data_IF_018684813901
#
_entry.id   IF_018684813901
#
_cell.length_a   1.000
_cell.length_b   1.000
_cell.length_c   1.000
_cell.angle_alpha   90.00
_cell.angle_beta   90.00
_cell.angle_gamma   90.00
#
_symmetry.space_group_name_H-M   'P 1'
#
loop_
_entity.id
_entity.type
_entity.pdbx_description
1 polymer ?
#
# COMPACT_ATOMS: atom_id res chain seq x y z
N UNK A 1 42.35 -35.32 60.00
CA UNK A 1 42.62 -34.24 60.97
C UNK A 1 42.16 -32.96 59.12
N UNK A 2 42.37 -33.72 58.13
CA UNK A 2 42.11 -32.27 56.57
C UNK A 2 40.45 -32.14 56.50
N UNK A 3 39.90 -33.07 56.96
CA UNK A 3 38.05 -33.30 56.87
C UNK A 3 37.27 -32.73 57.38
N UNK A 4 37.92 -32.50 58.57
CA UNK A 4 36.94 -31.71 59.65
C UNK A 4 37.15 -29.91 59.29
N UNK A 5 38.07 -29.35 59.16
CA UNK A 5 38.20 -27.97 58.50
C UNK A 5 37.27 -28.10 56.73
N UNK A 6 37.33 -28.92 56.24
CA UNK A 6 36.85 -28.76 54.82
C UNK A 6 35.42 -28.45 55.14
N UNK A 7 35.02 -28.96 56.34
CA UNK A 7 32.93 -29.45 56.75
C UNK A 7 33.20 -27.95 57.65
N UNK A 8 33.84 -27.54 58.25
CA UNK A 8 33.50 -26.49 59.41
C UNK A 8 34.11 -24.76 57.63
N UNK A 9 34.79 -24.80 56.92
CA UNK A 9 35.06 -24.34 55.84
C UNK A 9 33.33 -23.76 55.07
N UNK A 10 33.12 -24.86 54.85
CA UNK A 10 31.90 -25.43 54.14
C UNK A 10 30.37 -25.02 54.63
N UNK A 11 30.29 -24.61 56.38
CA UNK A 11 29.34 -24.50 56.69
C UNK A 11 29.39 -23.15 57.09
N UNK A 12 30.61 -22.47 57.37
CA UNK A 12 30.83 -21.30 57.35
C UNK A 12 30.92 -20.45 55.89
N UNK A 13 30.76 -21.17 54.99
CA UNK A 13 30.68 -20.04 53.46
C UNK A 13 29.09 -20.25 53.18
N UNK A 14 28.79 -21.45 53.79
CA UNK A 14 27.18 -21.55 53.70
C UNK A 14 26.33 -20.08 54.64
N UNK A 15 26.96 -20.01 55.98
CA UNK A 15 26.42 -19.45 56.76
C UNK A 15 26.95 -17.55 55.93
N UNK A 16 27.36 -17.86 55.39
CA UNK A 16 28.28 -16.15 54.24
C UNK A 16 27.16 -16.28 53.46
N UNK A 17 26.46 -17.53 52.60
CA UNK A 17 25.26 -17.47 51.87
C UNK A 17 23.90 -16.82 52.12
N UNK A 18 24.07 -17.45 53.43
CA UNK A 18 22.87 -17.49 53.78
C UNK A 18 22.15 -15.96 54.45
N UNK A 19 23.39 -15.41 54.80
CA UNK A 19 23.54 -13.81 55.61
C UNK A 19 23.45 -12.53 54.58
N UNK A 20 24.33 -13.71 53.12
CA UNK A 20 24.06 -12.57 51.73
C UNK A 20 23.23 -12.85 51.01
N UNK A 21 22.09 -13.43 51.80
CA UNK A 21 20.72 -13.78 50.77
C UNK A 21 20.33 -12.62 50.20
N UNK A 22 20.52 -11.70 49.22
CA UNK A 22 19.49 -10.65 48.95
C UNK A 22 18.73 -10.07 50.04
N UNK A 23 18.50 -9.85 51.19
CA UNK A 23 17.43 -9.77 51.82
C UNK A 23 16.37 -8.50 50.50
N UNK A 24 15.40 -9.38 50.41
CA UNK A 24 14.14 -8.17 49.60
C UNK A 24 14.53 -7.01 49.56
N UNK A 25 15.32 -6.26 49.08
CA UNK A 25 14.80 -4.58 48.81
C UNK A 25 13.04 -4.89 48.52
N UNK A 26 12.75 -5.05 49.95
CA UNK A 26 11.14 -4.26 49.69
C UNK A 26 11.66 -3.06 49.32
N UNK A 27 11.06 -2.59 48.15
CA UNK A 27 10.86 -1.63 47.40
C UNK A 27 10.47 -0.56 48.04
N UNK A 28 11.01 0.09 49.45
CA UNK A 28 10.56 1.13 50.26
C UNK A 28 8.97 1.69 49.70
N UNK A 29 8.33 0.99 50.32
CA UNK A 29 6.90 0.93 49.78
C UNK A 29 6.61 2.47 49.85
N UNK A 30 6.73 3.21 48.68
CA UNK A 30 6.43 4.57 48.87
C UNK A 30 4.81 5.10 49.05
N UNK A 31 3.98 3.62 49.57
CA UNK A 31 2.80 3.88 50.25
C UNK A 31 2.62 4.59 51.42
N UNK A 32 3.96 4.40 52.68
CA UNK A 32 3.83 4.86 53.80
C UNK A 32 4.06 6.50 54.21
N UNK A 33 4.46 7.21 52.88
CA UNK A 33 4.83 8.53 52.67
C UNK A 33 3.07 9.83 52.71
N UNK A 34 1.44 8.59 52.59
CA UNK A 34 0.57 9.02 52.09
C UNK A 34 -0.57 9.17 53.11
N UNK A 35 0.21 9.20 54.18
CA UNK A 35 -1.13 9.51 55.22
C UNK A 35 -1.85 10.42 55.71
N UNK A 36 -2.29 11.40 55.02
CA UNK A 36 -3.14 12.76 55.24
C UNK A 36 -4.26 12.98 54.17
N UNK A 37 -3.39 11.99 52.47
CA UNK A 37 -4.15 12.48 51.24
C UNK A 37 -4.75 10.72 51.51
N UNK A 38 -4.24 9.57 51.72
CA UNK A 38 -5.11 8.55 51.80
C UNK A 38 -6.32 8.42 52.32
N UNK A 39 -6.86 9.21 53.31
CA UNK A 39 -7.73 9.62 53.88
C UNK A 39 -9.22 9.76 53.00
N UNK A 40 -8.50 10.94 52.58
CA UNK A 40 -9.77 11.66 51.37
C UNK A 40 -9.85 10.97 49.96
N UNK A 41 -9.09 10.02 49.67
CA UNK A 41 -9.34 9.11 48.23
C UNK A 41 -8.91 7.56 49.20
N UNK A 42 -8.78 7.06 50.20
CA UNK A 42 -8.82 5.95 50.44
C UNK A 42 -9.43 4.41 49.89
N UNK A 43 -10.83 4.73 49.69
CA UNK A 43 -11.55 4.03 49.28
C UNK A 43 -12.02 4.20 47.88
N UNK A 44 -10.86 4.85 46.93
CA UNK A 44 -11.09 5.02 45.77
C UNK A 44 -10.05 3.93 44.75
N UNK A 45 -10.34 3.51 43.90
CA UNK A 45 -9.09 2.70 42.64
C UNK A 45 -10.03 3.22 41.53
N UNK A 46 -8.67 3.52 40.73
CA UNK A 46 -8.72 3.49 39.07
C UNK A 46 -9.12 1.83 38.57
N UNK A 47 -9.73 1.92 37.77
CA UNK A 47 -10.34 0.90 37.20
C UNK A 47 -10.20 1.12 35.07
N UNK A 48 -9.25 0.27 34.79
CA UNK A 48 -9.64 -0.05 33.55
C UNK A 48 -10.71 -0.51 32.64
N UNK A 49 -11.20 0.61 32.02
CA UNK A 49 -12.82 -0.46 31.44
C UNK A 49 -12.48 -1.02 29.92
N UNK A 50 -11.67 0.04 29.07
CA UNK A 50 -11.68 -0.50 27.93
C UNK A 50 -10.62 0.44 27.10
N UNK A 51 -9.74 0.42 25.97
CA UNK A 51 -9.52 0.90 24.99
C UNK A 51 -10.05 0.56 23.47
N UNK A 52 -9.87 1.83 22.82
CA UNK A 52 -9.85 1.70 21.25
C UNK A 52 -8.97 2.58 20.78
N UNK A 53 -8.90 1.88 18.96
CA UNK A 53 -7.84 2.68 18.44
C UNK A 53 -8.30 3.66 17.40
N UNK A 54 -8.30 4.89 17.72
CA UNK A 54 -9.34 5.88 16.96
C UNK A 54 -8.81 6.44 15.85
N UNK A 55 -7.28 6.60 15.94
CA UNK A 55 -6.37 6.86 14.54
C UNK A 55 -5.25 6.15 14.25
N UNK A 56 -4.60 5.54 13.36
CA UNK A 56 -3.78 5.53 12.93
C UNK A 56 -2.87 5.92 11.71
N UNK A 57 -1.41 6.17 12.14
CA UNK A 57 -1.07 7.07 11.17
C UNK A 57 0.67 6.35 10.57
N UNK A 58 0.40 6.63 9.33
CA UNK A 58 1.32 5.36 8.19
C UNK A 58 2.12 6.39 7.92
N UNK A 59 3.55 5.88 7.30
CA UNK A 59 4.69 6.86 6.82
C UNK A 59 4.84 5.85 5.51
N UNK A 60 4.41 6.40 4.10
CA UNK A 60 4.26 5.53 2.94
C UNK A 60 4.72 6.60 1.93
N UNK A 61 5.67 6.44 0.73
CA UNK A 61 5.80 6.80 -0.54
C UNK A 61 6.18 8.34 0.00
N UNK A 62 6.76 8.70 0.53
CA UNK A 62 6.98 10.36 1.17
C UNK A 62 5.73 10.87 1.48
N UNK A 63 4.45 10.32 2.06
CA UNK A 63 3.30 10.44 2.55
C UNK A 63 3.37 10.19 3.86
N UNK A 64 2.48 11.19 4.74
CA UNK A 64 2.00 10.96 6.15
C UNK A 64 0.06 10.06 5.75
N UNK A 65 0.17 9.05 6.32
CA UNK A 65 -1.33 8.60 6.08
C UNK A 65 -2.00 8.33 7.11
N UNK A 66 -3.09 9.47 7.32
CA UNK A 66 -3.68 9.07 8.79
C UNK A 66 -5.22 8.67 8.75
N UNK A 67 -5.17 7.69 9.59
CA UNK A 67 -6.44 6.68 8.84
C UNK A 67 -7.25 7.24 10.45
N UNK A 68 -8.49 7.68 10.42
CA UNK A 68 -9.25 7.81 11.79
C UNK A 68 -10.44 6.99 11.09
N UNK A 69 -10.46 6.21 12.65
CA UNK A 69 -11.84 4.75 12.15
C UNK A 69 -12.83 5.35 12.96
N UNK A 70 -13.80 5.00 12.46
CA UNK A 70 -15.15 5.54 12.43
C UNK A 70 -16.51 4.28 12.05
N UNK A 71 -16.62 3.03 12.74
CA UNK A 71 -17.69 2.53 12.90
C UNK A 71 -16.68 1.65 12.06
N UNK A 72 -18.06 1.53 10.95
CA UNK A 72 -18.09 0.40 9.64
C UNK A 72 -17.60 1.42 8.57
N UNK A 73 -17.04 2.31 8.52
CA UNK A 73 -16.22 3.14 7.70
C UNK A 73 -14.89 3.93 8.50
N UNK A 74 -13.53 4.56 7.36
CA UNK A 74 -13.28 5.38 7.74
C UNK A 74 -12.60 6.00 7.25
N UNK A 75 -12.00 7.45 7.73
CA UNK A 75 -11.66 8.77 6.91
C UNK A 75 -9.87 8.56 7.11
N UNK A 76 -10.03 9.15 5.42
CA UNK A 76 -8.56 8.56 5.00
C UNK A 76 -7.82 10.22 4.98
N UNK A 77 -6.83 11.00 5.45
CA UNK A 77 -6.28 12.05 5.40
C UNK A 77 -4.68 11.83 4.67
N UNK A 78 -4.11 12.22 3.06
CA UNK A 78 -2.99 12.03 3.09
C UNK A 78 -2.15 13.03 3.30
N UNK A 79 -1.19 13.49 3.88
CA UNK A 79 -0.34 14.92 3.65
C UNK A 79 0.68 14.15 3.19
N UNK A 80 1.21 15.44 2.63
CA UNK A 80 2.89 15.36 2.20
C UNK A 80 3.88 15.51 3.56
N UNK A 81 5.06 15.24 3.02
CA UNK A 81 6.21 15.63 4.32
C UNK A 81 6.04 16.76 4.74
N UNK A 82 5.97 17.93 4.32
CA UNK A 82 5.64 19.11 4.53
C UNK A 82 4.45 19.55 5.35
N UNK A 83 3.62 18.18 5.69
CA UNK A 83 2.59 18.80 6.05
C UNK A 83 0.88 18.93 5.47
N UNK A 84 1.35 19.66 4.55
CA UNK A 84 0.13 19.83 3.04
C UNK A 84 -0.71 18.55 2.84
N UNK A 85 -2.04 18.94 2.80
CA UNK A 85 -3.17 18.05 3.05
C UNK A 85 -3.24 17.97 1.60
N UNK A 86 -2.89 16.40 1.11
CA UNK A 86 -3.19 16.14 -0.80
C UNK A 86 -4.76 15.72 -0.47
N UNK A 87 -5.06 14.82 0.01
CA UNK A 87 -6.29 14.57 -0.18
C UNK A 87 -6.73 14.11 1.17
N UNK A 88 -8.43 13.96 1.26
CA UNK A 88 -9.09 13.35 1.80
C UNK A 88 -10.43 12.64 1.44
N UNK A 89 -10.68 11.26 1.48
CA UNK A 89 -12.09 10.48 1.53
C UNK A 89 -12.17 9.40 2.31
N UNK A 90 -13.47 8.50 2.07
CA UNK A 90 -13.96 8.01 2.77
C UNK A 90 -13.62 6.13 2.59
N UNK A 91 -12.56 5.09 3.13
CA UNK A 91 -12.10 3.81 3.22
C UNK A 91 -13.46 3.14 4.26
N UNK A 92 -13.76 1.50 3.76
CA UNK A 92 -13.82 0.65 4.42
C UNK A 92 -12.53 0.42 5.27
N UNK A 93 -13.27 -0.63 6.04
CA UNK A 93 -11.81 -1.10 7.26
C UNK A 93 -11.43 -1.75 6.42
N UNK A 94 -11.56 -2.41 5.61
CA UNK A 94 -9.95 -3.21 5.24
C UNK A 94 -9.31 -2.36 3.86
N UNK A 95 -9.88 -0.88 3.36
CA UNK A 95 -8.52 0.00 2.61
C UNK A 95 -9.64 0.09 1.66
N UNK A 96 -10.44 -0.15 1.31
CA UNK A 96 -11.65 -0.07 0.01
C UNK A 96 -11.81 1.40 -0.17
N UNK A 97 -11.28 1.74 -1.09
CA UNK A 97 -12.07 3.60 -1.23
C UNK A 97 -13.49 3.83 -2.18
N UNK A 98 -14.00 4.23 -1.01
CA UNK A 98 -15.47 4.15 -0.91
C UNK A 98 -15.84 5.28 -1.73
N UNK A 99 -15.23 6.29 -1.89
CA UNK A 99 -15.20 8.12 -2.31
C UNK A 99 -14.70 8.36 -3.93
N UNK A 100 -15.12 8.45 -4.82
CA UNK A 100 -14.74 9.22 -6.18
C UNK A 100 -14.19 10.16 -5.63
N UNK A 101 -12.65 10.04 -6.64
CA UNK A 101 -11.37 11.17 -6.45
C UNK A 101 -10.66 10.94 -7.24
N UNK A 102 -9.49 12.18 -7.28
CA UNK A 102 -8.41 11.89 -8.03
C UNK A 102 -7.36 11.78 -6.87
N UNK A 103 -6.69 10.42 -7.17
CA UNK A 103 -5.62 10.19 -5.90
C UNK A 103 -4.48 10.19 -6.75
N UNK A 104 -3.45 11.34 -6.47
CA UNK A 104 -2.03 11.44 -6.64
C UNK A 104 -1.07 10.52 -5.54
N UNK A 105 -0.58 9.79 -6.13
CA UNK A 105 0.77 8.49 -5.58
C UNK A 105 1.76 8.72 -6.11
N UNK A 106 2.68 8.12 -5.26
CA UNK A 106 4.55 7.63 -6.36
C UNK A 106 4.35 6.31 -6.34
N UNK A 107 4.77 6.26 -7.52
CA UNK A 107 4.83 4.50 -7.86
C UNK A 107 6.18 4.37 -8.85
N UNK A 108 6.75 3.40 -9.01
CA UNK A 108 7.69 2.91 -9.87
C UNK A 108 8.88 4.26 -10.40
N UNK A 109 8.76 5.43 -9.20
CA UNK A 109 9.83 6.30 -9.59
C UNK A 109 9.11 7.61 -10.18
N UNK A 110 7.77 7.71 -10.53
CA UNK A 110 6.37 9.00 -10.89
C UNK A 110 5.99 9.42 -9.68
N UNK A 111 5.26 10.64 -10.40
CA UNK A 111 3.60 11.17 -9.71
C UNK A 111 2.64 10.39 -10.45
N UNK A 112 1.82 9.75 -10.15
CA UNK A 112 0.47 8.98 -10.95
C UNK A 112 -0.66 9.98 -10.34
N UNK A 113 -1.49 9.64 -10.91
CA UNK A 113 -3.21 10.18 -10.37
C UNK A 113 -3.91 9.40 -11.04
N UNK A 114 -4.39 8.49 -10.23
CA UNK A 114 -5.76 7.88 -11.03
C UNK A 114 -6.80 8.25 -10.34
N UNK A 115 -7.78 8.39 -11.20
CA UNK A 115 -9.58 8.77 -11.28
C UNK A 115 -10.09 7.43 -10.95
N UNK A 116 -10.65 8.15 -9.96
CA UNK A 116 -11.39 6.51 -8.80
C UNK A 116 -12.63 6.94 -8.74
N UNK A 117 -13.67 6.09 -9.60
CA UNK A 117 -15.18 6.40 -9.39
C UNK A 117 -15.79 5.35 -8.68
N UNK A 118 -16.14 4.69 -7.77
CA UNK A 118 -16.31 3.80 -6.91
C UNK A 118 -17.99 3.08 -7.39
N UNK A 119 -18.83 1.60 -7.00
CA UNK A 119 -19.81 1.63 -7.67
C UNK A 119 -20.02 1.02 -8.91
N UNK A 120 -18.95 1.46 -9.82
CA UNK A 120 -19.17 1.29 -11.50
C UNK A 120 -18.47 0.37 -11.86
N UNK A 121 -17.44 -0.54 -10.56
CA UNK A 121 -16.18 -1.63 -11.59
C UNK A 121 -15.21 -0.72 -11.95
N UNK A 122 -13.94 -1.17 -12.14
CA UNK A 122 -13.04 -0.77 -13.12
C UNK A 122 -11.97 -1.20 -13.10
N UNK A 123 -10.24 -0.71 -12.66
CA UNK A 123 -9.22 -1.62 -13.20
C UNK A 123 -9.01 -1.41 -11.40
N UNK A 124 -8.17 -2.51 -10.83
CA UNK A 124 -7.77 -3.10 -9.50
C UNK A 124 -6.54 -2.61 -9.24
N UNK A 125 -6.39 -1.10 -8.33
CA UNK A 125 -4.93 -0.44 -7.96
C UNK A 125 -4.82 -0.56 -6.19
N UNK A 126 -3.43 -0.64 -5.82
CA UNK A 126 -2.88 -1.13 -4.64
C UNK A 126 -2.02 0.90 -4.43
N UNK A 127 -2.20 0.95 -3.30
CA UNK A 127 -1.61 2.76 -2.79
C UNK A 127 -1.20 2.74 -1.44
N UNK A 128 -0.15 3.54 -1.32
CA UNK A 128 -0.03 3.37 -0.16
C UNK A 128 0.96 2.55 0.73
N UNK A 129 2.10 1.38 -0.09
CA UNK A 129 2.24 0.17 0.27
C UNK A 129 1.32 -0.77 0.64
N UNK A 130 0.35 -0.95 -0.33
CA UNK A 130 -1.01 -1.86 -0.14
C UNK A 130 -2.32 -1.48 0.87
N UNK A 131 -1.98 -0.35 1.37
CA UNK A 131 -2.24 0.60 2.64
C UNK A 131 -4.17 0.23 1.85
N UNK A 132 -4.19 1.11 0.94
CA UNK A 132 -5.58 1.47 0.36
C UNK A 132 -5.34 0.74 -1.39
N UNK A 133 -6.71 0.06 -1.42
CA UNK A 133 -7.02 0.23 -3.00
C UNK A 133 -8.55 0.73 -3.32
N UNK A 134 -8.22 0.64 -4.48
CA UNK A 134 -9.77 1.05 -5.59
C UNK A 134 -9.67 -0.21 -6.10
N UNK A 135 -11.32 -1.14 -6.77
CA UNK A 135 -11.36 -1.48 -7.60
C UNK A 135 -12.10 -0.92 -8.89
N UNK A 136 -12.34 0.53 -9.22
CA UNK A 136 -12.85 1.55 -9.48
C UNK A 136 -11.92 2.51 -10.10
N UNK A 137 -11.02 2.44 -10.62
CA UNK A 137 -10.02 3.32 -11.19
C UNK A 137 -10.63 3.33 -13.02
N UNK A 138 -10.52 4.47 -13.42
CA UNK A 138 -10.80 4.98 -14.64
C UNK A 138 -9.76 5.50 -15.74
N UNK A 139 -8.96 5.86 -14.90
CA UNK A 139 -8.10 6.73 -15.69
C UNK A 139 -6.58 6.65 -14.64
N UNK A 140 -5.61 6.56 -15.20
CA UNK A 140 -4.27 6.64 -14.45
C UNK A 140 -3.40 7.62 -15.38
N UNK A 141 -3.17 8.88 -15.27
CA UNK A 141 -2.29 9.77 -15.51
C UNK A 141 -0.72 10.07 -15.38
N UNK A 142 0.57 9.76 -15.74
CA UNK A 142 1.41 10.65 -15.48
C UNK A 142 1.79 12.09 -16.04
N UNK A 143 1.19 12.81 -15.72
CA UNK A 143 1.95 14.23 -15.73
C UNK A 143 2.97 14.97 -16.74
N UNK A 144 4.06 13.84 -16.05
CA UNK A 144 5.50 14.36 -15.90
C UNK A 144 6.05 13.60 -17.13
N UNK A 145 5.62 12.15 -17.61
CA UNK A 145 5.62 11.39 -18.87
C UNK A 145 4.81 11.60 -20.04
N UNK A 146 3.16 12.51 -19.63
CA UNK A 146 2.79 12.63 -20.58
C UNK A 146 1.72 11.15 -20.99
N UNK A 147 1.70 10.45 -20.66
CA UNK A 147 1.26 9.33 -20.21
C UNK A 147 -0.61 9.03 -19.49
N UNK A 148 -1.39 8.84 -19.93
CA UNK A 148 -2.97 8.86 -20.03
C UNK A 148 -3.00 6.64 -20.27
N UNK A 149 -3.36 6.45 -18.91
CA UNK A 149 -4.51 5.34 -19.34
C UNK A 149 -5.92 4.94 -18.74
N UNK A 150 -6.73 5.00 -20.11
CA UNK A 150 -8.55 4.67 -19.42
C UNK A 150 -8.60 3.15 -19.16
N UNK A 151 -9.51 3.11 -18.48
CA UNK A 151 -9.85 1.23 -18.05
C UNK A 151 -11.63 1.57 -18.59
N UNK A 152 -11.82 0.25 -18.80
CA UNK A 152 -13.14 -0.14 -19.11
C UNK A 152 -14.31 0.09 -17.86
N UNK A 153 -15.40 -0.38 -17.97
CA UNK A 153 -15.85 -0.95 -16.68
C UNK A 153 -16.09 -1.94 -15.80
N UNK A 154 -14.73 -2.86 -16.70
CA UNK A 154 -14.48 -4.15 -15.86
C UNK A 154 -13.46 -3.83 -15.51
N UNK A 155 -11.98 -3.11 -16.40
CA UNK A 155 -10.93 -2.96 -15.79
C UNK A 155 -10.30 -3.95 -16.00
N UNK A 156 -10.49 -4.79 -17.45
CA UNK A 156 -9.94 -5.68 -18.23
C UNK A 156 -9.42 -5.01 -19.34
N UNK A 157 -9.87 -4.09 -19.91
CA UNK A 157 -9.42 -3.86 -21.18
C UNK A 157 -9.15 -2.07 -20.90
N UNK A 158 -7.84 -1.51 -22.00
CA UNK A 158 -7.57 -0.14 -21.36
C UNK A 158 -6.82 0.52 -22.53
N UNK A 159 -7.31 1.69 -22.71
CA UNK A 159 -6.61 2.56 -23.76
C UNK A 159 -5.19 3.45 -23.12
N UNK A 160 -4.26 2.74 -23.82
CA UNK A 160 -2.78 3.24 -22.91
C UNK A 160 -2.27 4.21 -24.22
N UNK A 161 -2.39 5.88 -23.60
CA UNK A 161 -1.59 7.33 -24.55
C UNK A 161 -0.53 7.44 -24.10
N UNK A 162 0.48 8.21 -25.39
CA UNK A 162 1.27 9.35 -24.96
C UNK A 162 1.34 10.09 -25.52
N UNK A 163 1.47 11.30 -24.66
CA UNK A 163 1.72 12.36 -25.34
C UNK A 163 2.83 13.06 -25.15
N UNK A 164 3.42 13.40 -26.65
CA UNK A 164 4.78 14.83 -26.00
C UNK A 164 4.66 15.75 -26.94
N UNK A 165 4.55 16.80 -25.93
CA UNK A 165 4.37 18.28 -26.48
C UNK A 165 2.92 18.93 -26.62
N UNK A 166 1.67 18.06 -25.86
CA UNK A 166 0.38 18.31 -26.07
C UNK A 166 0.02 17.48 -27.34
N UNK A 167 0.95 16.74 -28.22
CA UNK A 167 0.44 15.98 -29.17
C UNK A 167 0.22 14.43 -28.78
N UNK A 168 -0.22 13.72 -29.28
CA UNK A 168 -0.29 12.48 -29.42
C UNK A 168 0.71 11.19 -30.02
N UNK A 169 1.00 11.06 -29.55
CA UNK A 169 2.49 10.02 -30.29
C UNK A 169 2.24 8.36 -30.28
N UNK A 170 1.26 8.40 -29.02
CA UNK A 170 1.31 6.62 -29.30
C UNK A 170 0.06 6.52 -28.52
N UNK A 171 -1.20 5.07 -29.26
CA UNK A 171 -1.93 4.78 -28.73
C UNK A 171 -1.25 3.22 -28.84
N UNK A 172 -1.87 2.54 -27.96
CA UNK A 172 -2.66 0.94 -27.51
C UNK A 172 -3.09 0.93 -26.81
N UNK A 173 -4.64 -0.11 -27.51
CA UNK A 173 -5.59 -0.31 -26.75
C UNK A 173 -5.33 -2.13 -26.71
N UNK A 174 -5.54 -2.44 -25.02
CA UNK A 174 -4.97 -3.57 -24.60
C UNK A 174 -6.93 -4.16 -24.63
N UNK A 175 -7.07 -5.11 -24.79
CA UNK A 175 -8.01 -6.23 -24.61
C UNK A 175 -7.62 -7.35 -23.94
N UNK A 176 -8.59 -7.70 -22.49
CA UNK A 176 -8.19 -8.14 -21.41
C UNK A 176 -6.32 -8.50 -21.16
N UNK A 177 -5.98 -7.43 -21.54
CA UNK A 177 -4.45 -7.27 -21.02
C UNK A 177 -3.33 -7.40 -22.02
N UNK A 178 -3.97 -8.10 -23.22
CA UNK A 178 -2.80 -8.06 -24.35
C UNK A 178 -3.19 -6.85 -25.73
N UNK A 179 -2.17 -6.76 -26.13
CA UNK A 179 -2.32 -5.49 -27.11
C UNK A 179 -3.00 -6.02 -28.37
N UNK A 180 -4.21 -5.10 -29.03
CA UNK A 180 -5.27 -5.43 -29.84
C UNK A 180 -5.03 -4.42 -30.80
N UNK A 181 -4.72 -3.63 -30.35
CA UNK A 181 -3.85 -2.58 -31.82
C UNK A 181 -2.97 -1.24 -31.05
N UNK A 182 -2.19 -1.03 -31.85
CA UNK A 182 -0.90 -0.49 -31.27
C UNK A 182 -0.99 1.05 -32.74
N UNK A 183 -0.86 2.09 -32.51
CA UNK A 183 -1.05 3.37 -32.99
C UNK A 183 0.49 4.44 -33.02
N UNK A 184 1.50 4.15 -33.90
CA UNK A 184 2.12 5.77 -33.72
C UNK A 184 1.93 7.26 -34.88
N UNK A 185 2.44 7.63 -34.23
CA UNK A 185 2.55 8.98 -35.15
C UNK A 185 3.50 10.14 -35.47
N UNK A 186 3.89 10.60 -36.16
CA UNK A 186 4.87 11.72 -36.55
C UNK A 186 5.00 12.68 -35.38
N UNK A 187 5.80 13.76 -35.56
CA UNK A 187 5.79 15.21 -34.85
C UNK A 187 4.51 16.30 -35.19
N UNK A 188 4.22 15.88 -36.78
CA UNK A 188 3.32 16.75 -37.78
C UNK A 188 1.84 15.93 -38.18
N UNK A 189 1.81 14.62 -36.92
CA UNK A 189 0.54 13.87 -36.88
C UNK A 189 0.49 13.48 -37.79
N UNK A 190 1.06 12.97 -38.64
CA UNK A 190 0.66 11.76 -39.67
C UNK A 190 0.94 10.30 -38.95
N UNK A 191 -0.13 9.54 -38.91
CA UNK A 191 0.24 8.12 -38.67
C UNK A 191 1.39 7.15 -39.56
N UNK A 192 2.66 6.86 -38.36
CA UNK A 192 3.76 6.13 -38.96
C UNK A 192 3.56 4.90 -38.84
N UNK A 193 2.84 4.21 -37.82
CA UNK A 193 2.59 2.82 -37.58
C UNK A 193 1.13 2.65 -37.02
N UNK A 194 0.94 1.46 -37.09
CA UNK A 194 -0.36 1.02 -36.67
C UNK A 194 -0.23 -0.53 -36.87
N UNK A 195 -0.31 -1.79 -35.88
CA UNK A 195 -0.98 -2.57 -35.49
C UNK A 195 -1.97 -3.30 -34.51
N UNK A 196 -2.31 -4.06 -35.53
CA UNK A 196 -3.45 -5.10 -34.63
C UNK A 196 -3.15 -6.49 -34.90
N UNK A 197 -3.96 -7.62 -34.14
CA UNK A 197 -3.83 -8.76 -34.37
C UNK A 197 -3.70 -9.41 -35.44
N UNK A 198 -4.17 -9.07 -36.58
CA UNK A 198 -3.56 -9.47 -38.22
C UNK A 198 -3.14 -8.87 -39.11
N UNK A 199 -2.29 -7.47 -38.77
CA UNK A 199 -1.83 -6.35 -39.84
C UNK A 199 -1.09 -5.68 -39.01
N UNK A 200 -0.19 -5.39 -39.58
CA UNK A 200 1.15 -4.86 -39.07
C UNK A 200 1.51 -3.50 -40.27
N UNK A 201 1.14 -2.09 -40.17
CA UNK A 201 1.58 -1.09 -40.86
C UNK A 201 2.19 -0.41 -40.75
N UNK A 202 3.53 0.35 -41.82
CA UNK A 202 4.21 1.24 -41.65
C UNK A 202 4.09 1.98 -42.44
N UNK A 203 4.10 3.40 -42.37
CA UNK A 203 4.43 4.59 -43.46
C UNK A 203 5.12 5.06 -43.28
N UNK A 204 6.01 4.97 -44.64
CA UNK A 204 7.43 5.98 -44.57
C UNK A 204 7.37 7.40 -44.62
N UNK A 205 8.30 7.74 -44.70
CA UNK A 205 8.37 9.48 -45.51
C UNK A 205 7.91 10.21 -46.38
N UNK A 206 7.47 9.06 -47.62
CA UNK A 206 6.96 9.07 -48.73
C UNK A 206 5.32 8.62 -48.71
N UNK A 207 4.97 8.42 -47.36
CA UNK A 207 3.25 7.95 -47.31
C UNK A 207 3.13 6.36 -47.71
N UNK A 208 3.97 5.93 -48.51
CA UNK A 208 4.00 4.52 -48.93
C UNK A 208 3.36 3.49 -47.88
N UNK A 209 2.61 3.07 -47.98
CA UNK A 209 2.46 1.83 -46.98
C UNK A 209 3.10 0.69 -47.07
N UNK A 210 3.59 0.02 -45.89
CA UNK A 210 4.03 -1.24 -46.49
C UNK A 210 3.15 -2.00 -45.33
N UNK A 211 2.55 -2.97 -45.79
CA UNK A 211 1.30 -3.60 -44.90
C UNK A 211 2.35 -4.80 -45.05
N UNK A 212 2.25 -5.72 -43.72
CA UNK A 212 2.34 -7.07 -42.97
C UNK A 212 1.21 -7.70 -43.00
N UNK A 213 0.15 -8.39 -43.44
CA UNK A 213 -0.42 -9.63 -43.38
C UNK A 213 -0.43 -11.17 -42.84
N UNK A 214 -1.03 -11.75 -41.71
CA UNK A 214 -1.37 -12.68 -41.64
C UNK A 214 -2.05 -13.07 -42.19
N UNK A 215 -1.83 -14.78 -43.18
CA UNK A 215 -2.91 -15.31 -43.97
C UNK A 215 -2.76 -16.94 -43.85
N UNK A 216 -3.84 -17.17 -42.90
CA UNK A 216 -4.04 -18.68 -43.11
C UNK A 216 -4.32 -19.49 -44.15
N UNK A 217 -3.77 -19.42 -45.59
CA UNK A 217 -3.99 -19.93 -46.47
C UNK A 217 -2.56 -20.74 -46.85
N UNK A 218 -1.68 -20.92 -46.07
CA UNK A 218 -0.91 -22.21 -46.25
C UNK A 218 -0.89 -22.99 -44.88
N UNK A 219 -1.59 -23.99 -44.94
CA UNK A 219 -1.39 -24.98 -43.67
C UNK A 219 -1.33 -24.19 -42.22
N UNK A 220 -2.08 -23.07 -42.20
CA UNK A 220 -2.25 -22.90 -40.44
C UNK A 220 -0.70 -21.92 -40.37
N UNK A 221 0.04 -21.64 -40.90
CA UNK A 221 1.09 -21.33 -41.05
C UNK A 221 1.61 -19.78 -40.54
N UNK A 222 2.02 -18.46 -40.43
CA UNK A 222 2.08 -17.27 -40.27
C UNK A 222 2.98 -17.51 -41.43
N UNK A 223 2.77 -16.43 -42.51
CA UNK A 223 3.58 -16.33 -43.35
C UNK A 223 3.54 -14.67 -43.58
N UNK A 224 4.51 -13.73 -43.45
CA UNK A 224 4.61 -12.35 -43.76
C UNK A 224 4.27 -12.21 -45.07
N UNK A 225 3.03 -11.60 -45.54
CA UNK A 225 2.97 -10.87 -46.86
C UNK A 225 3.42 -9.44 -46.81
N UNK A 226 4.15 -8.73 -46.95
CA UNK A 226 4.36 -7.58 -47.55
C UNK A 226 3.79 -6.64 -49.05
N UNK A 227 3.01 -5.90 -48.73
CA UNK A 227 2.41 -5.05 -50.10
C UNK A 227 2.93 -3.42 -49.84
N UNK A 228 3.54 -3.17 -51.07
CA UNK A 228 3.86 -1.54 -51.32
C UNK A 228 2.38 -1.28 -52.08
N UNK A 229 2.29 -0.07 -52.09
CA UNK A 229 1.44 0.80 -52.98
C UNK A 229 1.85 2.29 -53.32
N UNK A 230 1.72 2.77 -54.97
CA UNK A 230 1.62 3.86 -55.64
C UNK A 230 1.36 4.79 -54.95
N UNK A 231 1.83 6.03 -54.64
CA UNK A 231 0.98 7.09 -54.34
C UNK A 231 -0.41 7.30 -54.72
N UNK A 232 -0.97 6.84 -55.64
CA UNK A 232 -2.21 6.91 -56.11
C UNK A 232 -3.18 6.27 -55.85
N UNK A 233 -2.98 5.02 -54.53
CA UNK A 233 -3.49 4.18 -54.33
C UNK A 233 -3.54 2.99 -54.67
N UNK A 234 -3.16 2.34 -55.82
CA UNK A 234 -2.85 1.13 -56.30
C UNK A 234 -1.79 0.20 -55.70
N UNK A 235 -1.57 -0.72 -56.11
CA UNK A 235 -0.60 -1.98 -55.15
C UNK A 235 0.26 -1.50 -56.20
N UNK A 236 1.52 -1.73 -55.84
CA UNK A 236 2.39 -1.47 -56.43
C UNK A 236 3.44 -3.05 -56.65
N UNK A 237 3.40 -3.96 -55.28
CA UNK A 237 3.90 -5.08 -55.45
C UNK A 237 3.58 -5.65 -54.48
N UNK A 238 3.51 -7.08 -54.55
CA UNK A 238 3.55 -8.02 -53.48
C UNK A 238 4.19 -8.91 -53.06
N UNK A 239 4.72 -9.65 -51.55
CA UNK A 239 5.90 -10.44 -51.61
C UNK A 239 5.69 -11.02 -50.17
N UNK A 240 5.93 -12.56 -50.24
CA UNK A 240 5.81 -13.54 -49.47
C UNK A 240 6.91 -14.13 -48.58
N UNK A 241 7.24 -13.76 -47.39
CA UNK A 241 8.47 -14.40 -46.47
C UNK A 241 7.74 -15.46 -45.41
N UNK A 242 8.42 -16.04 -45.11
CA UNK A 242 8.60 -17.47 -44.16
C UNK A 242 9.77 -17.29 -43.48
N UNK A 243 9.74 -17.20 -42.13
CA UNK A 243 11.00 -16.63 -41.23
C UNK A 243 12.38 -16.43 -41.75
N UNK A 244 11.40 -15.11 -42.46
CA UNK A 244 12.55 -14.08 -43.23
C UNK A 244 13.16 -14.67 -44.31
N UNK A 245 12.62 -15.54 -44.79
CA UNK A 245 13.35 -16.19 -46.11
C UNK A 245 12.11 -16.36 -47.31
N UNK A 246 12.53 -15.93 -48.28
CA UNK A 246 11.02 -15.66 -49.71
C UNK A 246 10.76 -17.00 -49.84
N UNK A 247 9.36 -17.46 -49.98
CA UNK A 247 8.98 -18.71 -50.21
C UNK A 247 8.20 -18.92 -51.33
N UNK A 248 7.16 -17.98 -51.72
CA UNK A 248 5.83 -18.17 -52.55
C UNK A 248 5.83 -17.49 -53.95
N UNK A 249 5.51 -16.80 -53.81
CA UNK A 249 5.10 -15.45 -54.69
C UNK A 249 5.46 -13.91 -54.63
N UNK A 250 6.08 -13.39 -55.96
CA UNK A 250 6.16 -11.89 -55.79
C UNK A 250 5.42 -11.80 -56.98
N UNK A 251 4.82 -10.18 -56.78
CA UNK A 251 3.68 -9.91 -57.91
C UNK A 251 4.16 -8.33 -57.82
N UNK A 252 4.13 -7.69 -59.06
CA UNK A 252 4.24 -6.15 -59.23
C UNK A 252 3.58 -6.19 -60.47
N UNK A 253 2.87 -4.66 -59.51
CA UNK A 253 1.96 -3.83 -60.50
C UNK A 253 2.10 -2.81 -61.25
N UNK A 254 1.52 -2.39 -62.31
CA UNK A 254 1.75 -0.51 -62.87
C UNK A 254 0.98 0.36 -61.72
N UNK A 255 0.90 1.51 -61.85
CA UNK A 255 0.29 2.53 -61.65
C UNK A 255 -1.40 2.38 -61.52
N UNK A 256 -1.77 1.52 -62.60
CA UNK A 256 -3.22 0.96 -62.94
C UNK A 256 -3.69 0.27 -62.24
N UNK A 257 -2.78 -0.50 -60.94
CA UNK A 257 -3.18 -1.77 -60.76
C UNK A 257 -3.04 -3.20 -61.88
N UNK A 258 -2.79 -3.02 -62.98
CA UNK A 258 -2.52 -4.15 -63.67
C UNK A 258 -1.47 -5.18 -63.37
N UNK A 259 -1.48 -6.48 -63.34
CA UNK A 259 -0.30 -7.34 -63.06
C UNK A 259 1.07 -7.18 -64.46
N UNK A 260 2.25 -6.75 -63.92
CA UNK A 260 3.23 -6.64 -64.99
C UNK A 260 4.24 -8.04 -64.57
N UNK A 261 4.07 -8.36 -63.54
CA UNK A 261 5.37 -9.62 -63.39
C UNK A 261 5.29 -10.60 -62.65
N UNK A 262 5.21 -12.05 -62.02
CA UNK A 262 5.20 -12.88 -61.24
C UNK A 262 5.87 -13.72 -61.17
N UNK A 263 6.99 -13.85 -59.79
CA UNK A 263 7.90 -14.82 -59.81
C UNK A 263 7.47 -15.83 -58.73
N UNK A 264 8.07 -17.02 -58.94
CA UNK A 264 7.76 -18.20 -57.65
C UNK A 264 9.13 -18.87 -57.14
N UNK A 265 8.95 -18.57 -56.15
CA UNK A 265 9.99 -19.71 -55.26
C UNK A 265 9.96 -20.83 -54.31
N UNK A 266 10.24 -21.98 -54.48
CA UNK A 266 10.12 -23.51 -53.63
C UNK A 266 9.36 -23.85 -52.78
N UNK A 267 9.30 -25.16 -52.41
CA UNK A 267 8.33 -25.62 -51.27
C UNK A 267 8.66 -25.78 -49.56
N UNK A 268 7.26 -25.91 -48.77
CA UNK A 268 7.76 -25.35 -47.96
C UNK A 268 7.37 -26.50 -46.63
N UNK A 269 8.80 -27.34 -47.00
CA UNK A 269 8.24 -29.18 -46.11
C UNK A 269 8.89 -29.52 -45.02
N UNK A 270 9.18 -28.42 -44.19
CA UNK A 270 9.86 -28.85 -43.24
C UNK A 270 10.12 -27.75 -42.11
N UNK A 271 9.14 -27.36 -40.73
CA UNK A 271 9.74 -26.40 -39.64
C UNK A 271 8.48 -27.22 -38.51
N UNK A 272 8.77 -27.95 -37.06
CA UNK A 272 8.07 -27.99 -36.23
C UNK A 272 7.80 -26.80 -35.11
N UNK A 273 7.40 -27.26 -33.82
CA UNK A 273 7.53 -25.79 -33.33
C UNK A 273 7.46 -25.62 -31.55
N UNK A 274 7.49 -24.79 -31.40
CA UNK A 274 7.02 -24.56 -29.52
C UNK A 274 7.35 -23.16 -28.81
N UNK A 275 6.62 -22.82 -28.45
CA UNK A 275 6.45 -22.13 -26.89
C UNK A 275 5.24 -21.71 -26.57
N UNK A 276 4.60 -21.72 -25.28
CA UNK A 276 3.84 -21.42 -24.27
C UNK A 276 4.20 -20.45 -22.67
N UNK A 277 3.63 -19.68 -22.76
CA UNK A 277 3.72 -18.67 -21.44
C UNK A 277 3.40 -18.63 -21.01
N UNK A 278 3.83 -18.71 -19.48
CA UNK A 278 3.30 -18.95 -18.34
C UNK A 278 2.71 -18.13 -17.69
N UNK A 279 1.51 -18.12 -16.59
CA UNK A 279 0.43 -17.21 -16.18
C UNK A 279 1.40 -16.37 -14.96
N UNK A 280 1.30 -15.30 -14.57
CA UNK A 280 2.04 -14.51 -13.25
C UNK A 280 1.46 -15.37 -11.99
N UNK A 281 2.28 -15.01 -10.91
CA UNK A 281 1.76 -15.83 -9.76
C UNK A 281 1.07 -15.08 -8.91
N UNK A 282 0.52 -15.95 -7.89
CA UNK A 282 0.04 -14.82 -6.80
C UNK A 282 -0.71 -13.86 -5.95
N UNK A 283 -1.55 -13.80 -5.33
CA UNK A 283 -2.00 -12.65 -4.57
C UNK A 283 -1.88 -12.81 -3.08
N UNK A 284 -0.92 -12.01 -2.77
CA UNK A 284 -0.29 -11.46 -1.63
C UNK A 284 -1.82 -10.87 -0.34
N UNK A 285 -1.67 -11.43 0.93
CA UNK A 285 -3.15 -11.23 1.68
C UNK A 285 -1.95 -9.85 2.67
N UNK A 286 -3.06 -8.90 2.90
CA UNK A 286 -2.53 -7.95 3.99
C UNK A 286 -2.71 -8.62 5.62
N UNK A 287 -1.19 -8.52 6.81
CA UNK A 287 -1.94 -9.08 7.36
C UNK A 287 -1.29 -7.82 8.78
N UNK A 288 -2.10 -7.60 9.58
CA UNK A 288 -2.48 -6.70 10.46
C UNK A 288 -2.23 -7.14 11.92
N UNK A 289 -0.98 -6.35 12.57
CA UNK A 289 -0.43 -6.90 14.26
C UNK A 289 -0.85 -6.29 14.77
N UNK A 290 -1.87 -5.91 15.43
CA UNK A 290 -2.30 -4.54 16.77
C UNK A 290 -1.40 -5.24 17.91
N UNK A 291 -0.61 -4.10 18.43
CA UNK A 291 -0.20 -4.76 19.93
C UNK A 291 -1.39 -4.59 20.85
N UNK A 292 -1.08 -5.85 21.69
CA UNK A 292 -2.22 -5.66 22.68
C UNK A 292 -1.79 -5.35 24.30
N UNK A 293 -2.13 -3.49 24.46
CA UNK A 293 -2.20 -2.61 25.10
C UNK A 293 -2.65 -3.19 26.28
N UNK A 294 -3.59 -3.84 26.79
CA UNK A 294 -4.45 -3.90 27.78
C UNK A 294 -3.74 -4.99 29.02
N UNK A 295 -2.57 -6.17 28.71
CA UNK A 295 -1.37 -6.31 29.45
C UNK A 295 -0.92 -5.56 30.43
N UNK A 296 0.03 -4.47 29.61
CA UNK A 296 0.47 -3.89 29.88
C UNK A 296 -0.42 -2.81 30.77
N UNK A 297 -1.51 -1.73 30.25
CA UNK A 297 -2.28 -1.06 31.12
C UNK A 297 -2.70 -1.56 32.72
N UNK A 298 -3.02 -3.16 32.55
CA UNK A 298 -3.59 -3.69 33.12
C UNK A 298 -2.06 -3.91 35.01
N UNK A 299 -1.14 -4.05 33.88
CA UNK A 299 0.55 -4.53 35.26
C UNK A 299 0.70 -3.37 35.41
N UNK A 300 1.22 -2.77 35.06
CA UNK A 300 2.13 -1.59 34.87
C UNK A 300 1.44 -0.47 35.60
N UNK A 301 0.14 0.53 34.97
CA UNK A 301 -0.61 1.20 34.52
C UNK A 301 -0.85 1.81 36.53
N UNK A 302 -1.57 0.07 36.99
CA UNK A 302 -2.29 0.33 37.94
C UNK A 302 -1.55 0.40 39.17
N UNK A 303 -0.34 -0.08 39.11
CA UNK A 303 0.66 0.54 40.13
C UNK A 303 0.78 2.23 40.08
N UNK A 304 1.13 2.61 39.42
CA UNK A 304 1.14 4.22 39.39
C UNK A 304 0.03 5.24 39.29
N UNK A 305 -1.12 4.47 38.49
CA UNK A 305 -2.48 5.15 38.92
C UNK A 305 -2.69 5.31 40.87
N UNK A 306 -2.18 4.26 41.11
CA UNK A 306 -2.86 4.23 42.68
C UNK A 306 -1.55 5.09 43.53
N UNK A 307 -0.18 5.38 43.02
CA UNK A 307 0.49 6.46 43.44
C UNK A 307 -0.21 7.55 43.36
N UNK A 308 -0.68 8.09 42.21
CA UNK A 308 -1.22 9.27 41.53
C UNK A 308 -2.67 9.54 42.73
N UNK A 309 -3.34 8.54 43.10
CA UNK A 309 -4.52 8.52 43.92
C UNK A 309 -3.96 8.76 45.48
N UNK A 310 -3.03 8.69 45.75
CA UNK A 310 -2.29 8.59 46.98
C UNK A 310 -1.70 10.67 46.98
N UNK A 311 -1.47 10.91 46.04
CA UNK A 311 -0.27 12.23 45.81
C UNK A 311 -1.62 13.33 45.77
N UNK A 312 -2.60 13.07 45.11
CA UNK A 312 -3.57 13.95 44.71
C UNK A 312 -4.25 14.67 45.89
N UNK A 313 -4.83 15.74 45.83
CA UNK A 313 -5.45 16.51 46.69
C UNK A 313 -7.16 16.79 46.25
N UNK A 314 -6.81 16.76 45.53
CA UNK A 314 -8.03 16.47 44.40
C UNK A 314 -9.63 15.53 44.72
N UNK A 315 -10.55 15.13 44.17
CA UNK A 315 -11.44 13.98 44.79
C UNK A 315 -11.76 13.57 43.63
N UNK A 316 -10.95 12.68 42.79
CA UNK A 316 -11.23 12.08 41.69
C UNK A 316 -12.49 11.17 41.18
N UNK A 317 -13.36 11.16 40.49
CA UNK A 317 -14.83 10.69 40.23
C UNK A 317 -15.14 10.24 38.90
N UNK A 318 -15.96 9.17 38.89
CA UNK A 318 -16.99 9.08 37.57
C UNK A 318 -15.89 8.33 36.71
N UNK A 319 -15.53 8.43 35.31
CA UNK A 319 -15.43 7.90 33.89
C UNK A 319 -14.16 9.24 33.15
N UNK A 320 -12.96 8.84 32.87
CA UNK A 320 -12.06 9.50 32.33
C UNK A 320 -12.10 9.12 30.83
N UNK A 321 -11.51 9.73 30.50
CA UNK A 321 -11.08 9.39 29.01
C UNK A 321 -10.01 10.24 28.52
N UNK A 322 -8.78 9.11 28.18
CA UNK A 322 -8.13 9.46 28.11
C UNK A 322 -7.52 9.17 26.81
N UNK A 323 -7.28 10.66 25.82
CA UNK A 323 -6.19 10.56 24.11
C UNK A 323 -4.67 10.14 24.92
N UNK A 324 -4.54 8.92 24.05
CA UNK A 324 -2.90 8.53 24.20
C UNK A 324 -2.14 8.21 22.59
N UNK A 325 -1.24 8.66 22.44
CA UNK A 325 -0.74 8.44 21.56
C UNK A 325 0.79 6.97 21.28
N UNK A 326 0.09 6.21 20.62
CA UNK A 326 1.45 5.03 20.69
C UNK A 326 2.25 5.38 19.48
N UNK A 327 3.68 5.72 19.48
CA UNK A 327 4.28 6.52 18.54
C UNK A 327 5.22 5.02 17.93
N UNK A 328 5.81 5.36 16.68
CA UNK A 328 6.35 4.10 16.10
C UNK A 328 7.55 3.36 16.96
N UNK A 329 7.73 3.73 17.50
CA UNK A 329 8.92 2.95 18.50
C UNK A 329 8.58 2.49 19.42
N UNK A 330 7.24 2.40 19.81
CA UNK A 330 6.42 1.86 20.77
C UNK A 330 6.37 2.88 22.09
N UNK A 331 6.50 4.01 21.85
CA UNK A 331 6.45 4.75 23.06
C UNK A 331 5.25 5.81 23.08
N UNK A 332 4.53 5.28 24.40
CA UNK A 332 3.21 6.04 25.09
C UNK A 332 3.14 7.21 25.44
N UNK A 333 2.23 8.50 25.00
CA UNK A 333 2.46 9.83 25.28
C UNK A 333 0.69 10.07 25.47
N UNK A 334 0.40 10.72 26.73
CA UNK A 334 -0.67 11.23 27.13
C UNK A 334 -1.01 12.58 26.24
N UNK A 335 -2.26 13.03 25.56
CA UNK A 335 -2.17 14.29 24.68
C UNK A 335 -3.47 14.87 25.25
N UNK A 336 -4.63 14.04 25.72
CA UNK A 336 -5.62 15.03 26.29
C UNK A 336 -5.92 13.79 27.45
N UNK A 337 -6.93 14.52 28.80
CA UNK A 337 -7.78 13.80 29.86
C UNK A 337 -8.81 14.50 29.51
N UNK A 338 -10.00 13.98 29.81
CA UNK A 338 -11.54 13.94 30.33
C UNK A 338 -11.79 13.71 31.50
N UNK A 339 -12.39 14.35 32.45
CA UNK A 339 -12.91 14.06 33.72
C UNK A 339 -13.22 15.19 34.77
N UNK A 340 -13.13 14.50 35.60
CA UNK A 340 -13.94 15.75 37.09
C UNK A 340 -12.31 15.82 37.45
N UNK A 341 -11.72 17.23 37.25
CA UNK A 341 -10.69 17.97 37.94
C UNK A 341 -9.26 16.91 36.61
N UNK A 342 -9.72 17.14 35.56
CA UNK A 342 -8.31 16.65 34.94
C UNK A 342 -7.47 17.32 34.39
N UNK A 343 -8.03 18.53 34.32
CA UNK A 343 -6.68 19.70 34.18
C UNK A 343 -5.96 19.63 35.10
N UNK A 344 -6.14 18.91 36.95
CA UNK A 344 -4.95 19.51 37.79
C UNK A 344 -4.35 18.09 37.63
N UNK A 345 -4.91 16.75 37.09
CA UNK A 345 -4.43 15.65 36.69
C UNK A 345 -3.84 15.32 35.81
N UNK A 346 -3.71 15.88 34.44
CA UNK A 346 -3.69 15.88 33.69
C UNK A 346 -1.44 15.57 33.43
N UNK A 347 -1.01 16.65 33.86
CA UNK A 347 0.72 16.82 34.00
C UNK A 347 0.67 15.42 35.04
N UNK A 348 0.34 15.07 35.92
CA UNK A 348 1.23 13.90 36.72
C UNK A 348 0.47 12.69 35.76
N UNK A 349 -0.38 12.27 35.08
CA UNK A 349 -0.96 11.36 34.31
C UNK A 349 -0.03 11.24 32.84
N UNK A 350 0.06 12.58 32.29
CA UNK A 350 1.37 12.58 31.44
C UNK A 350 2.78 12.03 31.70
N UNK A 351 3.50 12.23 32.80
CA UNK A 351 4.26 11.51 33.38
C UNK A 351 4.70 10.31 33.35
N UNK A 352 3.29 9.49 34.45
CA UNK A 352 3.36 8.60 34.45
C UNK A 352 3.20 7.63 32.58
N UNK A 353 2.47 8.17 31.47
CA UNK A 353 2.52 7.55 30.45
C UNK A 353 3.75 7.74 29.89
N UNK A 354 4.44 8.77 30.04
CA UNK A 354 5.82 8.92 29.76
C UNK A 354 6.94 7.44 30.17
N UNK A 355 7.05 7.29 31.13
CA UNK A 355 7.29 6.46 32.04
C UNK A 355 7.08 4.91 31.96
N UNK A 356 6.00 4.52 31.26
CA UNK A 356 5.83 3.42 30.82
C UNK A 356 6.10 2.68 29.58
N UNK A 357 7.46 1.80 30.03
CA UNK A 357 8.09 0.57 29.86
C UNK A 357 7.55 0.04 28.92
N UNK A 358 7.81 -1.33 27.78
CA UNK A 358 7.02 -1.96 27.13
C UNK A 358 5.99 -2.37 26.09
N UNK A 359 5.49 -1.06 26.37
CA UNK A 359 4.27 -1.14 24.81
C UNK A 359 5.27 -1.59 23.37
N UNK A 360 5.16 -2.50 22.53
CA UNK A 360 5.67 -2.67 21.40
C UNK A 360 4.90 -1.53 19.92
N UNK A 361 5.61 -1.25 18.88
CA UNK A 361 4.91 -0.41 18.71
C UNK A 361 3.66 -1.49 17.44
N UNK A 362 2.68 -1.00 16.99
CA UNK A 362 1.78 -1.60 15.90
C UNK A 362 2.44 -2.06 14.59
N UNK A 363 2.31 -3.27 13.95
CA UNK A 363 2.80 -2.99 12.51
C UNK A 363 1.67 -3.77 11.79
N UNK A 364 1.91 -3.40 10.40
CA UNK A 364 0.90 -3.74 9.58
C UNK A 364 1.86 -4.14 8.18
N UNK A 365 1.74 -5.76 7.94
CA UNK A 365 2.80 -6.02 6.50
C UNK A 365 4.50 -5.73 6.95
N UNK A 366 4.97 -6.02 8.42
CA UNK A 366 5.77 -5.77 9.25
C UNK A 366 6.34 -4.40 9.39
N UNK A 367 5.77 -3.43 8.90
CA UNK A 367 6.10 -2.17 9.65
C UNK A 367 5.47 -1.48 10.06
N UNK A 368 6.26 -0.65 11.22
CA UNK A 368 5.48 -0.14 12.12
C UNK A 368 5.25 0.99 11.93
N UNK A 369 3.76 1.49 12.73
CA UNK A 369 3.01 2.59 12.60
C UNK A 369 2.78 2.79 13.89
N UNK A 370 2.02 4.37 14.06
CA UNK A 370 1.69 4.97 15.52
C UNK A 370 0.17 4.98 15.17
N UNK A 371 -0.62 5.02 16.37
CA UNK A 371 -1.94 4.77 17.00
C UNK A 371 -2.47 5.80 17.82
N UNK A 372 -3.34 6.58 17.99
CA UNK A 372 -4.08 7.30 18.94
C UNK A 372 -5.19 6.34 19.57
N UNK A 373 -4.99 6.43 20.31
CA UNK A 373 -5.55 5.26 21.41
C UNK A 373 -6.54 6.29 22.65
N UNK A 374 -7.71 5.53 22.51
CA UNK A 374 -9.10 6.26 23.42
C UNK A 374 -8.78 5.14 24.78
N UNK A 375 -8.61 5.73 25.66
CA UNK A 375 -8.66 4.77 27.07
C UNK A 375 -9.89 5.33 27.98
N UNK A 376 -10.46 4.28 28.02
CA UNK A 376 -11.85 4.45 29.32
C UNK A 376 -10.74 4.03 30.52
N UNK A 377 -10.99 4.84 31.73
CA UNK A 377 -10.61 4.79 32.82
C UNK A 377 -11.46 5.06 34.33
N UNK A 378 -12.20 4.29 35.03
CA UNK A 378 -13.73 4.28 36.04
C UNK A 378 -12.89 4.63 37.28
N UNK A 379 -13.22 5.90 38.07
CA UNK A 379 -13.09 5.13 39.49
C UNK A 379 -14.21 4.87 40.06
N UNK A 380 -14.00 3.88 40.45
CA UNK A 380 -14.72 2.86 41.56
C UNK A 380 -14.08 3.34 43.18
N UNK A 381 -15.17 2.89 43.91
CA UNK A 381 -15.06 2.64 45.17
C UNK A 381 -14.89 1.26 45.49
N UNK A 382 -13.74 1.07 46.20
CA UNK A 382 -13.56 -0.37 46.55
C UNK A 382 -14.67 -0.88 47.54
N UNK A 383 -15.23 -1.73 47.37
CA UNK A 383 -16.72 -2.70 48.09
C UNK A 383 -15.88 -3.21 48.95
N UNK A 384 -16.19 -2.77 50.59
CA UNK A 384 -15.36 -3.11 51.78
C UNK A 384 -15.30 -4.75 51.71
#
# INVERSE_FOLDING_TARGET
>A
MKTIHLQLLCALLLCTFICFAPGELRAQNKTDDCKPLRRANRNKSWQFQSYSVMESEYQADGNTIRRIHKGKTDSIYVYRTNGKLLNSFLCDQDGLILSPLHLTYFAEGHYLTDSIVPGTGGHLNWYFNRLLYSNAVRLTEDRQGGTKRYYDSRGKDSLWMVHTSGKLRLMTWYHNGEDSVQRRWSGQGLLEYEKTSYTERVWNDNQKLLQYSFDTLIQKKTVKCEKIWHPTGALASVTYHYFGQHCLTWEYYNEKGELIEQSRQGDLGKLWPVATVEAPGEVYRVVEQHEEVIPLFKRELNLKLAELLCRTKVKPAGTYRLIVMLDNAGKLRLRSMEGIAAEVLQPDMATIFNQLSGAKPAKRNGRTYAQLLELTLKISTKVK
#
